data_IF_803992290436
#
_entry.id   IF_803992290436
#
_cell.length_a   1.000
_cell.length_b   1.000
_cell.length_c   1.000
_cell.angle_alpha   90.00
_cell.angle_beta   90.00
_cell.angle_gamma   90.00
#
_symmetry.space_group_name_H-M   'P 1'
#
loop_
_entity.id
_entity.type
_entity.pdbx_description
1 polymer ?
#
# COMPACT_ATOMS: atom_id res chain seq x y z
N UNK A 1 -19.52 -20.98 8.39
CA UNK A 1 -18.69 -19.62 7.93
C UNK A 1 -19.55 -18.80 9.45
N UNK A 2 -19.18 -17.95 10.08
CA UNK A 2 -19.69 -16.52 10.78
C UNK A 2 -19.10 -15.49 10.57
N UNK A 3 -20.46 -14.61 10.66
CA UNK A 3 -20.77 -13.20 9.75
C UNK A 3 -20.63 -12.13 11.25
N UNK A 4 -20.07 -11.43 10.87
CA UNK A 4 -19.88 -10.19 11.81
C UNK A 4 -20.37 -8.55 11.37
N UNK A 5 -20.82 -8.04 12.13
CA UNK A 5 -21.15 -6.57 11.51
C UNK A 5 -20.02 -5.94 11.40
N UNK A 6 -19.78 -5.13 9.68
CA UNK A 6 -18.99 -4.39 9.23
C UNK A 6 -18.93 -3.03 10.71
N UNK A 7 -17.72 -2.97 10.96
CA UNK A 7 -17.54 -1.42 11.46
C UNK A 7 -17.31 -0.32 10.39
N UNK A 8 -18.02 0.56 10.33
CA UNK A 8 -18.32 1.19 9.08
C UNK A 8 -17.47 2.54 9.14
N UNK A 9 -16.85 2.90 9.92
CA UNK A 9 -16.08 3.91 11.10
C UNK A 9 -14.42 3.36 10.42
N UNK A 10 -14.16 2.20 10.24
CA UNK A 10 -12.99 1.91 9.61
C UNK A 10 -12.81 1.82 8.38
N UNK A 11 -13.93 1.21 7.65
CA UNK A 11 -13.73 1.39 5.97
C UNK A 11 -13.42 2.31 5.37
N UNK A 12 -12.06 2.55 4.83
CA UNK A 12 -11.53 3.37 3.70
C UNK A 12 -12.77 3.90 2.96
N UNK A 13 -13.11 4.97 2.97
CA UNK A 13 -13.97 5.40 1.68
C UNK A 13 -13.60 6.13 0.50
N UNK A 14 -13.06 5.53 -0.46
CA UNK A 14 -12.70 7.15 -1.81
C UNK A 14 -13.95 8.04 -1.80
N UNK A 15 -15.04 7.71 -1.48
CA UNK A 15 -16.15 8.79 -1.90
C UNK A 15 -15.91 9.84 -0.32
N UNK A 16 -15.40 9.71 0.61
CA UNK A 16 -14.66 10.30 1.78
C UNK A 16 -13.33 11.20 1.43
N UNK A 17 -12.76 10.27 0.97
CA UNK A 17 -11.26 10.94 0.20
C UNK A 17 -11.82 12.22 -0.66
N UNK A 18 -12.78 12.00 -1.94
CA UNK A 18 -13.31 13.08 -2.74
C UNK A 18 -13.77 13.82 -2.24
N UNK A 19 -14.79 13.48 -1.67
CA UNK A 19 -15.61 14.58 -0.93
C UNK A 19 -14.44 15.48 0.08
N UNK A 20 -13.70 15.24 0.92
CA UNK A 20 -12.09 16.03 1.48
C UNK A 20 -11.72 16.68 0.63
N UNK A 21 -11.20 15.94 -0.59
CA UNK A 21 -10.84 16.92 -1.81
C UNK A 21 -11.32 18.20 -2.24
N UNK A 22 -12.76 18.34 -2.73
CA UNK A 22 -13.57 19.12 -2.95
C UNK A 22 -14.26 20.34 -1.74
N UNK A 23 -14.20 19.70 -0.71
CA UNK A 23 -13.81 20.93 0.57
C UNK A 23 -12.72 21.74 0.47
N UNK A 24 -11.42 20.88 0.53
CA UNK A 24 -10.56 22.02 0.33
C UNK A 24 -10.00 22.72 -0.64
N UNK A 25 -10.71 22.10 -2.00
CA UNK A 25 -10.17 23.03 -2.80
C UNK A 25 -11.55 24.24 -2.73
N UNK A 26 -12.72 23.97 -2.30
CA UNK A 26 -13.53 25.27 -1.67
C UNK A 26 -13.18 26.02 -0.58
N UNK A 27 -12.21 25.68 0.18
CA UNK A 27 -11.80 26.88 1.24
C UNK A 27 -12.02 26.22 2.71
N UNK A 28 -13.26 25.31 2.57
CA UNK A 28 -13.98 25.02 4.13
C UNK A 28 -13.08 24.42 4.76
N UNK A 29 -12.00 23.76 4.40
CA UNK A 29 -10.94 23.32 5.80
C UNK A 29 -9.82 23.84 5.95
N UNK A 30 -9.88 24.96 7.06
CA UNK A 30 -8.84 25.82 7.76
C UNK A 30 -8.04 24.48 8.29
N UNK A 31 -8.14 23.56 9.03
CA UNK A 31 -7.35 23.08 9.66
C UNK A 31 -7.12 21.08 9.21
N UNK A 32 -5.93 20.41 8.92
CA UNK A 32 -6.40 19.07 8.40
C UNK A 32 -4.86 18.21 9.42
N UNK A 33 -5.44 17.21 9.83
CA UNK A 33 -4.37 16.06 9.97
C UNK A 33 -4.21 15.10 9.35
N UNK A 34 -2.98 14.53 8.93
CA UNK A 34 -2.99 13.49 7.99
C UNK A 34 -1.88 12.65 9.03
N UNK A 35 -2.78 11.85 9.67
CA UNK A 35 -1.45 10.35 10.37
C UNK A 35 -1.42 9.39 10.28
N UNK A 36 -0.51 9.39 9.47
CA UNK A 36 0.89 8.09 9.07
C UNK A 36 0.16 7.70 8.02
N UNK A 37 -0.73 8.70 6.60
CA UNK A 37 -0.46 8.36 5.88
C UNK A 37 -0.09 9.54 4.28
N UNK A 38 0.24 8.76 3.46
CA UNK A 38 1.11 10.04 2.72
C UNK A 38 0.18 9.96 1.12
N UNK A 39 -0.95 10.68 0.99
CA UNK A 39 -2.00 10.63 0.22
C UNK A 39 -1.48 11.46 -1.11
N UNK A 40 -0.26 12.49 -1.20
CA UNK A 40 0.00 13.46 -2.05
C UNK A 40 1.12 11.92 -2.65
N UNK A 41 1.30 10.88 -2.79
CA UNK A 41 1.33 9.44 -3.25
C UNK A 41 0.90 8.86 -3.55
N UNK A 42 -0.26 8.44 -2.64
CA UNK A 42 -1.22 7.13 -2.81
C UNK A 42 -2.42 7.19 -3.48
N UNK A 43 -2.96 8.60 -3.08
CA UNK A 43 -4.13 9.19 -3.37
C UNK A 43 -4.18 8.61 -5.23
N UNK A 44 -5.81 8.31 -5.82
CA UNK A 44 -6.30 8.42 -6.61
C UNK A 44 -5.80 9.58 -7.62
N UNK A 45 -5.13 9.97 -9.01
CA UNK A 45 -4.89 10.74 -9.85
C UNK A 45 -6.02 11.78 -9.91
N UNK A 46 -7.18 11.73 -10.60
CA UNK A 46 -8.17 12.36 -10.81
C UNK A 46 -8.80 13.15 -9.45
N UNK A 47 -8.38 12.86 -8.26
CA UNK A 47 -8.71 13.95 -7.35
C UNK A 47 -8.14 15.12 -7.09
N UNK A 48 -7.10 15.08 -7.76
CA UNK A 48 -5.68 16.11 -7.45
C UNK A 48 -5.35 16.14 -5.48
N UNK A 49 -5.39 15.54 -4.91
CA UNK A 49 -5.16 15.54 -3.37
C UNK A 49 -4.31 16.77 -3.68
N UNK A 50 -3.05 16.39 -3.77
CA UNK A 50 -1.48 17.56 -3.70
C UNK A 50 -2.19 19.33 -4.29
N UNK A 51 -2.89 19.39 -4.76
CA UNK A 51 -3.48 20.98 -5.42
C UNK A 51 -4.19 21.30 -4.32
N UNK A 52 -4.97 20.26 -4.33
CA UNK A 52 -6.42 20.64 -2.80
C UNK A 52 -5.46 20.72 -1.75
N UNK A 53 -4.40 19.95 -1.60
CA UNK A 53 -3.75 20.26 0.10
C UNK A 53 -3.09 21.49 0.11
N UNK A 54 -2.50 22.23 -1.05
CA UNK A 54 -2.25 23.51 -0.54
C UNK A 54 -2.98 24.65 -0.83
N UNK A 55 -4.68 24.59 -1.02
CA UNK A 55 -5.26 25.43 -0.44
C UNK A 55 -5.37 25.38 0.96
N UNK A 56 -5.35 24.69 1.62
CA UNK A 56 -5.33 24.32 3.38
C UNK A 56 -4.55 25.39 4.15
N UNK A 57 -4.90 26.32 4.95
CA UNK A 57 -3.83 27.29 5.78
C UNK A 57 -3.05 26.29 6.66
N UNK A 58 -3.53 25.44 7.43
CA UNK A 58 -2.51 24.57 8.58
C UNK A 58 -2.96 23.17 8.29
N UNK A 59 -2.18 22.54 7.26
CA UNK A 59 -1.85 20.92 7.70
C UNK A 59 -1.07 20.70 8.44
N UNK A 60 -0.72 19.31 9.54
CA UNK A 60 -0.15 18.96 10.60
C UNK A 60 0.00 17.76 9.94
N UNK A 61 0.89 17.23 8.99
CA UNK A 61 1.24 15.69 9.32
C UNK A 61 2.23 15.16 10.15
N UNK A 62 1.36 14.00 10.66
CA UNK A 62 1.79 12.84 11.76
C UNK A 62 2.53 11.65 10.83
N UNK A 63 4.07 11.74 10.81
CA UNK A 63 4.63 10.34 9.94
C UNK A 63 5.86 10.07 10.95
N UNK A 64 6.66 8.99 10.15
CA UNK A 64 7.71 8.62 10.94
C UNK A 64 8.97 8.84 10.01
N UNK A 65 8.76 9.36 8.49
CA UNK A 65 9.58 10.21 7.74
C UNK A 65 8.70 11.09 6.87
N UNK A 66 10.21 12.12 6.46
CA UNK A 66 9.47 13.45 5.90
C UNK A 66 8.94 12.87 4.32
N UNK A 67 7.79 12.56 3.97
CA UNK A 67 7.91 12.09 2.82
C UNK A 67 6.71 13.41 1.80
N UNK A 68 6.26 12.81 0.43
CA UNK A 68 5.64 13.96 -0.53
C UNK A 68 4.75 14.30 0.21
N UNK A 69 3.64 13.98 1.40
CA UNK A 69 2.68 14.49 1.67
C UNK A 69 3.24 16.15 2.98
N UNK A 70 4.24 15.35 4.04
CA UNK A 70 5.19 16.18 4.37
C UNK A 70 5.57 17.75 4.05
N UNK A 71 5.90 17.59 2.19
CA UNK A 71 6.28 18.54 2.08
C UNK A 71 5.54 19.35 1.58
N UNK A 72 4.15 19.18 1.73
CA UNK A 72 3.23 20.25 1.48
C UNK A 72 2.73 20.68 2.64
N UNK A 73 2.78 19.90 3.72
CA UNK A 73 2.06 20.46 5.27
C UNK A 73 2.98 22.01 5.73
N UNK A 74 2.22 22.59 6.45
CA UNK A 74 2.83 23.30 7.02
C UNK A 74 3.41 22.77 8.63
N UNK A 75 3.03 21.76 8.91
CA UNK A 75 3.66 21.27 10.23
C UNK A 75 3.87 19.50 10.43
N UNK A 76 5.06 19.11 10.57
CA UNK A 76 5.35 17.67 10.79
C UNK A 76 5.85 17.34 11.99
N UNK A 77 5.27 16.68 12.24
CA UNK A 77 5.63 15.81 13.54
C UNK A 77 5.78 14.58 13.74
N UNK A 78 7.36 14.27 14.25
CA UNK A 78 7.54 13.21 14.00
C UNK A 78 6.76 12.21 14.71
N UNK A 79 6.31 10.81 14.39
CA UNK A 79 5.39 10.10 14.91
C UNK A 79 6.21 8.58 15.61
N UNK A 80 5.55 8.02 16.46
CA UNK A 80 6.48 7.04 17.19
C UNK A 80 6.06 5.58 16.59
N UNK A 81 7.01 5.27 16.62
CA UNK A 81 6.64 3.36 16.02
C UNK A 81 5.55 2.71 16.76
N UNK A 82 4.87 1.64 16.51
CA UNK A 82 3.97 1.14 17.34
C UNK A 82 4.70 0.12 18.54
N UNK A 83 5.91 0.37 18.31
CA UNK A 83 6.81 -0.19 19.74
C UNK A 83 7.00 0.46 20.68
N UNK A 84 6.87 1.90 20.30
CA UNK A 84 7.03 3.06 21.93
C UNK A 84 6.04 3.58 21.88
N UNK A 85 4.81 2.89 21.84
CA UNK A 85 3.31 3.53 22.47
C UNK A 85 2.25 2.74 22.68
N UNK A 86 1.64 3.10 23.23
CA UNK A 86 0.11 2.39 23.68
C UNK A 86 -1.04 2.46 22.89
N UNK A 87 -1.49 1.47 22.39
CA UNK A 87 -2.70 0.95 21.20
C UNK A 87 -3.37 0.06 21.55
N UNK A 88 -4.36 -0.31 20.75
CA UNK A 88 -5.20 -1.54 20.57
C UNK A 88 -5.76 -1.46 19.30
N UNK A 89 -5.41 -2.95 18.91
CA UNK A 89 -6.42 -3.19 17.45
C UNK A 89 -7.51 -4.18 17.90
N UNK A 90 -8.58 -3.67 17.00
CA UNK A 90 -9.78 -5.07 16.94
C UNK A 90 -9.21 -6.19 15.77
N UNK A 91 -9.74 -7.74 15.71
CA UNK A 91 -9.94 -8.12 14.98
C UNK A 91 -11.72 -7.98 14.36
N UNK A 92 -11.21 -8.65 12.95
CA UNK A 92 -12.78 -8.59 12.24
C UNK A 92 -14.12 -9.14 13.17
N UNK A 93 -13.96 -10.31 14.63
CA UNK A 93 -14.29 -10.81 14.41
C UNK A 93 -14.88 -10.43 16.34
N UNK A 94 -14.41 -9.27 16.02
CA UNK A 94 -14.21 -8.50 18.08
C UNK A 94 -13.45 -9.14 18.64
N UNK A 95 -12.76 -9.24 18.33
CA UNK A 95 -11.30 -9.40 19.60
C UNK A 95 -10.60 -8.45 19.71
N UNK A 96 -10.30 -8.31 20.74
CA UNK A 96 -9.25 -6.92 20.90
C UNK A 96 -7.99 -7.26 21.51
N UNK A 97 -6.88 -6.74 21.15
CA UNK A 97 -5.81 -7.06 21.40
C UNK A 97 -4.82 -5.53 22.00
N UNK A 98 -3.88 -5.79 22.82
CA UNK A 98 -3.29 -4.65 23.12
C UNK A 98 -2.04 -4.05 22.73
N UNK A 99 -1.76 -2.93 22.47
CA UNK A 99 -0.28 -2.67 22.01
C UNK A 99 0.45 -2.23 23.29
N UNK A 100 1.24 -2.62 23.65
CA UNK A 100 2.32 -2.54 24.23
C UNK A 100 3.11 -1.51 24.43
N UNK A 101 3.73 -0.40 24.34
CA UNK A 101 5.12 -0.35 24.30
C UNK A 101 6.76 -1.35 24.67
N UNK A 102 7.09 -1.57 23.66
CA UNK A 102 8.68 -2.17 24.13
C UNK A 102 9.70 -1.90 24.16
N UNK A 103 9.57 -0.67 23.76
CA UNK A 103 10.91 0.60 24.07
C UNK A 103 10.16 2.23 24.74
N UNK A 104 11.24 2.59 24.88
CA UNK A 104 10.97 4.17 25.04
C UNK A 104 11.04 4.92 23.81
N UNK A 105 10.22 5.75 23.56
CA UNK A 105 10.59 6.57 22.02
C UNK A 105 11.93 7.41 21.98
N UNK A 106 12.54 6.62 20.90
CA UNK A 106 14.08 6.91 20.63
C UNK A 106 14.57 8.39 20.25
N UNK A 107 13.03 9.39 19.76
CA UNK A 107 13.04 10.32 19.40
C UNK A 107 11.97 11.58 20.03
N UNK A 108 12.34 12.34 19.68
CA UNK A 108 11.31 13.43 20.66
C UNK A 108 9.81 13.41 19.32
N UNK A 109 9.10 12.16 19.76
CA UNK A 109 8.06 11.55 19.04
C UNK A 109 6.52 11.82 19.36
N UNK A 110 6.11 11.60 18.99
CA UNK A 110 4.84 11.63 19.66
C UNK A 110 3.37 10.43 18.78
N UNK A 111 2.31 9.71 19.93
CA UNK A 111 1.73 8.84 19.09
C UNK A 111 0.46 9.74 18.68
N UNK A 112 -0.24 9.11 17.91
CA UNK A 112 -1.52 9.42 17.33
C UNK A 112 -2.47 9.82 18.38
N UNK A 113 -2.46 9.04 19.70
CA UNK A 113 -3.17 9.42 20.89
C UNK A 113 -2.99 10.27 20.98
N UNK A 114 -1.62 10.67 21.93
CA UNK A 114 -0.86 12.33 22.53
C UNK A 114 -1.28 13.32 21.49
N UNK A 115 -1.50 13.50 20.10
CA UNK A 115 -1.15 14.26 19.39
C UNK A 115 -2.91 14.58 19.52
N UNK A 116 -3.83 13.61 19.08
CA UNK A 116 -5.64 14.04 19.46
C UNK A 116 -6.01 14.04 20.90
N UNK A 117 -5.01 14.17 21.78
CA UNK A 117 -6.28 13.61 22.91
C UNK A 117 -6.40 15.40 23.92
N UNK A 118 -5.14 16.51 23.62
CA UNK A 118 -5.29 17.58 23.84
C UNK A 118 -6.70 18.46 23.09
N UNK A 119 -6.83 18.05 22.02
CA UNK A 119 -8.12 18.26 20.93
C UNK A 119 -9.52 17.38 21.41
N UNK A 120 -9.48 16.59 21.94
CA UNK A 120 -10.64 15.90 22.43
C UNK A 120 -11.23 16.20 23.79
N UNK A 121 -10.43 16.05 24.68
CA UNK A 121 -10.61 16.52 26.23
C UNK A 121 -9.60 17.90 26.54
N UNK A 122 -9.58 18.31 25.95
CA UNK A 122 -9.21 20.10 26.55
C UNK A 122 -7.67 19.76 27.46
N UNK A 123 -7.43 18.26 27.51
CA UNK A 123 -6.15 18.48 28.51
C UNK A 123 -4.95 17.37 27.88
N UNK A 124 -4.33 17.13 28.14
CA UNK A 124 -2.90 16.02 28.16
C UNK A 124 -2.78 15.15 29.05
N UNK A 125 -3.57 14.02 28.18
CA UNK A 125 -3.43 12.75 28.79
C UNK A 125 -2.42 11.75 28.50
N UNK A 126 -1.86 10.75 29.56
CA UNK A 126 -1.37 9.73 28.81
C UNK A 126 -1.77 8.86 27.47
N UNK A 127 -0.98 8.38 26.41
CA UNK A 127 -1.42 7.32 25.95
C UNK A 127 -2.04 6.39 26.81
N UNK A 128 -1.53 5.76 27.37
CA UNK A 128 -1.56 4.37 28.85
C UNK A 128 -3.51 4.70 29.13
N UNK A 129 -3.31 6.52 29.79
CA UNK A 129 -4.40 6.14 30.56
C UNK A 129 -5.88 6.40 29.39
N UNK A 130 -5.92 7.12 28.19
CA UNK A 130 -6.15 7.22 27.16
C UNK A 130 -7.02 5.70 26.55
N UNK A 131 -5.90 4.62 26.52
CA UNK A 131 -6.47 3.44 26.52
C UNK A 131 -6.90 2.73 27.24
N UNK A 132 -6.66 2.83 28.91
CA UNK A 132 -7.34 2.25 29.53
C UNK A 132 -8.86 2.93 30.00
N UNK A 133 -8.95 4.01 29.52
CA UNK A 133 -10.60 4.75 29.99
C UNK A 133 -10.94 4.34 28.83
N UNK A 134 -10.59 3.66 27.35
CA UNK A 134 -11.30 3.75 26.24
C UNK A 134 -11.95 2.35 26.61
N UNK A 135 -11.17 1.45 27.31
CA UNK A 135 -11.11 0.06 27.47
C UNK A 135 -12.09 -0.27 28.55
N UNK A 136 -12.39 0.75 29.96
CA UNK A 136 -13.03 0.69 30.81
C UNK A 136 -14.38 1.14 30.79
N UNK A 137 -14.47 1.86 29.62
CA UNK A 137 -15.59 2.45 28.64
C UNK A 137 -16.95 1.63 27.64
N UNK A 138 -15.63 1.26 26.65
CA UNK A 138 -16.31 0.35 25.63
C UNK A 138 -16.68 -0.98 25.63
N UNK A 139 -15.25 -1.72 26.20
CA UNK A 139 -14.69 -2.76 26.01
C UNK A 139 -15.10 -3.71 26.95
N UNK A 140 -14.48 -3.54 28.31
CA UNK A 140 -14.70 -3.97 29.72
C UNK A 140 -15.88 -3.56 30.17
N UNK A 141 -17.10 -4.18 29.99
CA UNK A 141 -18.22 -3.56 30.80
C UNK A 141 -18.87 -4.00 31.86
N UNK A 142 -18.44 -5.43 32.49
CA UNK A 142 -19.04 -6.25 33.36
C UNK A 142 -17.92 -6.86 34.08
N UNK A 143 -18.08 -7.10 35.51
CA UNK A 143 -17.00 -7.64 36.62
C UNK A 143 -16.40 -6.43 37.02
N UNK A 144 -14.87 -6.91 37.37
CA UNK A 144 -13.70 -6.00 37.83
C UNK A 144 -12.95 -5.52 36.47
N UNK A 145 -12.85 -4.63 36.74
CA UNK A 145 -12.16 -3.58 35.65
C UNK A 145 -11.36 -3.78 35.67
N UNK A 146 -9.97 -3.76 36.70
CA UNK A 146 -8.88 -3.91 37.13
C UNK A 146 -8.55 -4.99 37.30
N UNK A 147 -8.70 -6.25 37.52
CA UNK A 147 -8.47 -7.55 37.19
C UNK A 147 -8.59 -7.96 35.68
N UNK A 148 -9.84 -7.50 35.37
CA UNK A 148 -9.44 -7.65 33.85
C UNK A 148 -8.64 -7.37 32.69
N UNK A 149 -8.68 -5.94 33.09
CA UNK A 149 -7.53 -4.88 32.17
C UNK A 149 -5.89 -6.03 32.80
N UNK A 150 -5.49 -6.18 34.02
CA UNK A 150 -4.75 -6.44 34.30
C UNK A 150 -4.29 -7.75 33.63
N UNK A 151 -4.98 -8.57 33.12
CA UNK A 151 -5.31 -9.76 32.79
C UNK A 151 -4.86 -9.68 31.35
N UNK A 152 -5.75 -9.02 30.06
CA UNK A 152 -5.52 -8.26 29.01
C UNK A 152 -3.95 -7.89 29.06
N UNK A 153 -3.51 -7.27 29.66
CA UNK A 153 -1.95 -6.69 29.60
C UNK A 153 -1.16 -7.92 29.87
N UNK A 154 -1.55 -8.84 30.64
CA UNK A 154 -0.96 -10.20 30.60
C UNK A 154 -0.70 -11.12 29.71
N UNK A 155 -1.68 -11.14 29.03
CA UNK A 155 -2.36 -12.17 27.87
C UNK A 155 -2.21 -11.75 26.40
N UNK A 156 -2.13 -10.04 26.50
CA UNK A 156 -1.93 -9.42 25.30
C UNK A 156 -3.35 -9.54 24.26
N UNK A 157 -4.38 -9.92 25.17
CA UNK A 157 -5.35 -10.25 24.26
C UNK A 157 -6.57 -9.86 25.25
N UNK A 158 -7.90 -9.70 24.69
CA UNK A 158 -9.27 -9.93 25.90
C UNK A 158 -9.90 -10.96 25.13
N UNK A 159 -10.21 -11.74 25.70
CA UNK A 159 -10.38 -13.04 25.52
C UNK A 159 -11.96 -13.74 25.15
N UNK A 160 -13.00 -11.89 24.92
CA UNK A 160 -14.27 -11.80 25.03
C UNK A 160 -14.44 -11.17 23.72
N UNK A 161 -14.92 -11.81 22.64
CA UNK A 161 -15.26 -11.08 21.53
C UNK A 161 -16.40 -9.50 21.98
N UNK A 162 -15.85 -8.92 21.23
CA UNK A 162 -17.44 -7.16 21.54
C UNK A 162 -18.33 -7.63 20.40
N UNK A 163 -18.29 -8.06 19.83
CA UNK A 163 -18.91 -8.04 18.74
C UNK A 163 -19.55 -9.80 18.56
N UNK A 164 -20.99 -9.73 18.08
CA UNK A 164 -22.08 -10.64 17.95
C UNK A 164 -22.47 -11.53 16.73
N UNK A 165 -22.37 -12.06 16.23
CA UNK A 165 -22.45 -12.80 14.79
C UNK A 165 -24.15 -12.30 14.45
N UNK A 166 -23.44 -11.51 13.37
CA UNK A 166 -25.13 -11.49 12.51
C UNK A 166 -25.23 -12.82 11.65
N UNK A 167 -26.88 -12.95 11.51
CA UNK A 167 -27.32 -13.72 10.23
C UNK A 167 -27.46 -13.01 8.75
N UNK A 168 -26.66 -13.20 7.95
CA UNK A 168 -26.82 -12.59 6.57
C UNK A 168 -27.75 -13.50 5.67
N UNK A 169 -28.39 -12.63 4.78
CA UNK A 169 -28.98 -13.48 3.97
C UNK A 169 -28.58 -12.76 2.17
N UNK A 170 -28.88 -14.19 1.35
CA UNK A 170 -28.23 -13.26 -0.15
C UNK A 170 -29.22 -12.56 -0.74
N UNK A 171 -28.25 -11.28 -1.78
CA UNK A 171 -29.19 -10.55 -1.98
C UNK A 171 -29.46 -11.23 -3.28
N UNK A 172 -31.47 -11.09 -3.73
CA UNK A 172 -31.81 -11.77 -4.30
C UNK A 172 -31.78 -11.45 -5.61
N UNK A 173 -31.17 -10.45 -6.02
CA UNK A 173 -31.08 -10.05 -7.16
C UNK A 173 -30.05 -9.44 -7.38
N UNK A 174 -28.69 -9.56 -8.03
CA UNK A 174 -27.16 -9.11 -8.17
C UNK A 174 -27.43 -8.16 -9.85
N UNK A 175 -27.48 -6.94 -9.65
CA UNK A 175 -27.77 -5.99 -10.70
C UNK A 175 -26.90 -6.20 -11.97
N UNK A 176 -27.50 -6.94 -12.80
CA UNK A 176 -26.99 -6.64 -13.90
C UNK A 176 -26.26 -5.32 -14.85
N UNK A 177 -26.75 -4.51 -14.10
CA UNK A 177 -25.44 -3.11 -14.64
C UNK A 177 -24.10 -3.13 -14.06
N UNK A 178 -24.20 -4.29 -13.42
CA UNK A 178 -22.53 -4.16 -13.03
C UNK A 178 -21.81 -5.06 -13.98
N UNK A 179 -22.48 -5.61 -14.67
CA UNK A 179 -21.61 -6.39 -15.69
C UNK A 179 -21.81 -5.42 -16.75
N UNK A 180 -22.33 -4.82 -17.17
CA UNK A 180 -22.04 -4.09 -18.34
C UNK A 180 -21.55 -2.94 -18.58
N UNK A 181 -21.29 -2.20 -18.01
CA UNK A 181 -19.74 -1.43 -18.03
C UNK A 181 -18.28 -1.97 -17.67
N UNK A 182 -18.29 -3.15 -18.15
CA UNK A 182 -16.89 -3.98 -18.27
C UNK A 182 -16.54 -4.34 -19.52
N UNK A 183 -16.84 -3.14 -20.18
CA UNK A 183 -16.10 -3.85 -22.41
C UNK A 183 -14.61 -3.17 -22.21
N UNK A 184 -13.89 -3.96 -22.56
CA UNK A 184 -12.37 -3.98 -23.20
C UNK A 184 -12.26 -3.78 -24.58
N UNK A 185 -11.60 -2.46 -24.93
CA UNK A 185 -11.89 -2.18 -26.63
C UNK A 185 -10.89 -3.30 -27.17
N UNK A 186 -10.85 -3.57 -28.19
CA UNK A 186 -9.69 -4.34 -28.66
C UNK A 186 -8.69 -3.62 -28.70
N UNK A 187 -7.75 -4.43 -28.59
CA UNK A 187 -5.86 -3.99 -28.75
C UNK A 187 -5.88 -3.12 -27.51
N UNK A 188 -6.53 -2.76 -26.67
CA UNK A 188 -6.45 -2.45 -25.54
C UNK A 188 -6.38 -3.51 -24.23
N UNK A 189 -5.63 -3.47 -23.03
CA UNK A 189 -6.00 -3.75 -21.22
C UNK A 189 -6.49 -3.56 -20.77
N UNK A 190 -6.53 -3.98 -20.18
CA UNK A 190 -6.98 -3.89 -18.31
C UNK A 190 -5.56 -3.98 -17.76
N UNK A 191 -5.27 -2.82 -17.10
CA UNK A 191 -4.46 -2.29 -16.25
C UNK A 191 -4.37 -2.67 -14.64
N UNK A 192 -3.73 -3.39 -14.10
CA UNK A 192 -4.31 -4.00 -12.75
C UNK A 192 -3.28 -3.73 -11.64
N UNK A 193 -3.61 -3.18 -11.00
CA UNK A 193 -3.11 -2.34 -9.89
C UNK A 193 -2.46 -3.35 -8.43
N UNK A 194 -1.25 -4.14 -7.93
CA UNK A 194 -1.11 -4.66 -6.98
C UNK A 194 -0.52 -4.16 -6.24
N UNK A 195 -0.74 -4.20 -4.71
CA UNK A 195 0.28 -3.91 -3.34
C UNK A 195 1.78 -5.04 -3.68
N UNK A 196 3.04 -4.20 -3.78
CA UNK A 196 4.59 -5.15 -3.92
C UNK A 196 4.60 -5.89 -2.78
N UNK A 197 5.00 -7.38 -3.42
CA UNK A 197 5.35 -7.90 -1.84
C UNK A 197 6.40 -7.84 -0.63
N UNK A 198 7.48 -6.93 -1.65
CA UNK A 198 8.36 -6.03 -0.59
C UNK A 198 7.85 -5.16 0.38
N UNK A 199 7.88 -3.85 -0.69
CA UNK A 199 7.42 -2.51 0.36
C UNK A 199 6.15 -1.90 -0.10
N UNK A 200 5.29 -2.89 0.03
CA UNK A 200 3.83 -2.80 -0.29
C UNK A 200 2.99 -1.75 -1.16
N UNK A 201 2.86 -0.46 -0.52
CA UNK A 201 2.01 0.32 -1.30
C UNK A 201 3.36 1.75 -0.96
N UNK A 202 4.26 1.25 -1.01
CA UNK A 202 5.27 2.30 -0.96
C UNK A 202 5.60 2.87 0.87
N UNK A 203 4.96 2.57 1.87
CA UNK A 203 5.21 3.04 3.22
C UNK A 203 6.63 1.74 3.76
N UNK A 204 6.85 0.86 3.71
CA UNK A 204 8.27 0.33 3.54
C UNK A 204 9.04 0.66 2.06
N UNK A 205 9.23 1.45 1.75
CA UNK A 205 10.38 1.55 0.72
C UNK A 205 11.58 2.02 0.82
N UNK A 206 11.66 2.84 2.72
CA UNK A 206 12.81 3.25 3.06
C UNK A 206 13.42 2.15 3.96
N UNK A 207 13.06 0.68 4.06
CA UNK A 207 13.70 -0.19 4.26
C UNK A 207 14.41 -1.20 3.20
N UNK A 208 15.48 -1.16 3.54
CA UNK A 208 16.53 -1.21 2.50
C UNK A 208 16.69 -3.42 2.59
N UNK A 209 16.26 -3.99 3.26
CA UNK A 209 16.06 -5.45 3.74
C UNK A 209 15.00 -5.89 3.14
N UNK A 210 14.00 -5.46 2.80
CA UNK A 210 12.73 -5.27 1.88
C UNK A 210 12.77 -4.98 0.40
N UNK A 211 13.40 -4.42 0.32
CA UNK A 211 14.67 -3.88 -1.07
C UNK A 211 15.08 -5.06 -1.60
N UNK A 212 15.83 -6.09 -0.86
CA UNK A 212 16.42 -6.79 -1.32
C UNK A 212 15.89 -8.24 -1.33
N UNK A 213 14.53 -8.17 -0.96
CA UNK A 213 13.89 -9.35 -0.57
C UNK A 213 13.70 -9.74 -2.22
N UNK A 214 14.03 -11.04 -2.85
CA UNK A 214 13.26 -11.36 -4.45
C UNK A 214 11.80 -11.48 -4.47
N UNK A 215 11.50 -10.57 -5.12
CA UNK A 215 9.99 -11.06 -5.29
C UNK A 215 9.18 -12.22 -5.84
N UNK A 216 8.18 -12.93 -4.86
CA UNK A 216 8.07 -14.55 -5.42
C UNK A 216 8.17 -14.65 -6.55
N UNK A 217 7.92 -14.06 -7.65
CA UNK A 217 7.32 -14.94 -9.22
C UNK A 217 8.44 -14.53 -9.87
N UNK A 218 8.45 -13.07 -9.85
CA UNK A 218 9.66 -12.20 -10.70
C UNK A 218 11.22 -12.48 -10.36
N UNK A 219 11.77 -12.47 -8.93
CA UNK A 219 13.08 -12.18 -8.68
C UNK A 219 13.38 -11.32 -8.92
N UNK A 220 12.79 -10.03 -9.35
CA UNK A 220 13.13 -8.82 -9.35
C UNK A 220 13.47 -8.53 -7.82
N UNK A 221 14.06 -7.74 -7.63
CA UNK A 221 14.62 -6.66 -6.28
C UNK A 221 14.66 -5.10 -6.91
N UNK A 222 14.61 -4.28 -5.61
CA UNK A 222 14.74 -2.83 -5.65
C UNK A 222 14.30 -2.18 -6.71
N UNK A 223 13.05 -2.79 -7.95
CA UNK A 223 12.48 -2.64 -8.80
C UNK A 223 11.23 -2.82 -8.94
N UNK A 224 10.56 -2.47 -9.88
CA UNK A 224 8.94 -2.58 -10.27
C UNK A 224 9.16 -2.52 -11.74
N UNK A 225 8.52 -3.39 -12.40
CA UNK A 225 8.21 -3.55 -14.29
C UNK A 225 6.66 -3.73 -14.28
N UNK A 226 6.11 -3.36 -15.58
CA UNK A 226 4.99 -4.04 -15.83
C UNK A 226 5.16 -5.78 -16.18
N UNK A 227 4.18 -6.02 -15.93
CA UNK A 227 4.13 -8.08 -15.93
C UNK A 227 3.46 -7.73 -17.27
N UNK A 228 3.87 -8.08 -18.26
CA UNK A 228 3.37 -8.62 -19.55
C UNK A 228 3.35 -10.19 -20.21
N UNK A 229 2.17 -10.77 -20.69
CA UNK A 229 2.10 -11.76 -21.31
C UNK A 229 2.91 -12.45 -22.49
N UNK A 230 3.72 -13.27 -22.22
CA UNK A 230 4.27 -13.98 -23.56
C UNK A 230 4.05 -13.54 -24.88
N UNK A 231 2.55 -14.16 -24.69
CA UNK A 231 2.01 -13.74 -26.07
C UNK A 231 1.92 -12.02 -26.51
N UNK A 232 2.27 -11.61 -25.40
CA UNK A 232 1.64 -9.94 -26.13
C UNK A 232 3.44 -9.55 -26.36
N UNK A 233 4.27 -9.88 -25.57
CA UNK A 233 5.61 -9.84 -25.90
C UNK A 233 5.90 -10.06 -27.09
N UNK A 234 5.86 -11.48 -27.81
CA UNK A 234 6.06 -12.08 -29.09
C UNK A 234 5.09 -10.80 -30.21
N UNK A 235 3.72 -10.60 -29.49
CA UNK A 235 3.54 -9.52 -30.68
C UNK A 235 3.74 -8.08 -31.19
N UNK A 236 4.29 -7.74 -29.86
CA UNK A 236 4.67 -6.33 -30.02
C UNK A 236 6.43 -5.99 -29.75
N UNK A 237 6.94 -7.91 -30.01
CA UNK A 237 8.74 -7.83 -30.06
C UNK A 237 8.96 -6.82 -28.79
N UNK A 238 8.39 -7.32 -28.15
CA UNK A 238 9.32 -6.44 -26.05
C UNK A 238 9.95 -7.78 -25.75
N UNK A 239 11.32 -7.04 -25.51
CA UNK A 239 12.16 -8.11 -24.39
C UNK A 239 12.04 -7.12 -22.79
N UNK A 240 12.64 -8.37 -22.14
CA UNK A 240 12.74 -7.84 -20.84
C UNK A 240 13.47 -6.55 -20.54
N UNK A 241 13.08 -5.35 -19.44
CA UNK A 241 13.89 -4.59 -19.31
C UNK A 241 13.46 -3.76 -20.63
N UNK A 242 12.67 -3.85 -21.85
CA UNK A 242 12.49 -2.79 -22.93
C UNK A 242 11.56 -1.58 -21.95
N UNK A 243 11.94 -0.83 -22.27
CA UNK A 243 10.70 0.44 -21.67
C UNK A 243 9.37 0.19 -22.45
N UNK A 244 8.36 0.79 -21.93
CA UNK A 244 7.07 0.84 -22.13
C UNK A 244 6.84 2.38 -21.79
N UNK A 245 5.51 3.06 -22.25
CA UNK A 245 4.63 4.19 -22.24
C UNK A 245 3.24 3.03 -22.01
N UNK A 246 2.94 3.47 -20.89
CA UNK A 246 2.00 2.86 -20.85
C UNK A 246 0.49 4.04 -20.29
N UNK A 247 -0.60 4.51 -21.16
CA UNK A 247 -1.44 5.37 -21.40
C UNK A 247 -2.78 4.84 -20.98
N UNK A 248 -3.34 5.60 -19.68
CA UNK A 248 -4.61 5.93 -19.21
C UNK A 248 -5.28 6.79 -19.44
N UNK A 249 -6.21 7.01 -20.26
CA UNK A 249 -6.80 8.35 -20.29
C UNK A 249 -5.91 9.61 -20.45
N UNK A 250 -5.86 10.49 -19.90
CA UNK A 250 -4.52 11.87 -20.07
C UNK A 250 -3.43 11.26 -19.43
N UNK A 251 -3.43 10.43 -18.44
CA UNK A 251 -2.08 10.13 -17.68
C UNK A 251 -1.25 9.01 -18.46
N UNK A 252 -0.22 9.19 -18.79
CA UNK A 252 1.22 8.04 -18.84
C UNK A 252 2.10 7.62 -18.10
N UNK A 253 3.16 6.91 -17.96
CA UNK A 253 3.86 6.43 -16.88
C UNK A 253 4.89 6.02 -18.11
N UNK A 254 6.05 5.69 -17.61
CA UNK A 254 7.37 5.12 -18.80
C UNK A 254 7.50 4.18 -17.68
N UNK A 255 7.63 2.89 -17.59
CA UNK A 255 8.03 1.65 -17.08
C UNK A 255 8.58 0.25 -17.94
N UNK A 256 9.62 -0.22 -17.46
CA UNK A 256 10.05 -1.63 -17.95
C UNK A 256 9.32 -2.70 -17.97
N UNK A 257 9.43 -3.29 -18.82
CA UNK A 257 8.57 -4.79 -19.06
C UNK A 257 9.01 -6.00 -18.71
N UNK A 258 8.46 -6.57 -17.62
CA UNK A 258 8.70 -7.91 -17.59
C UNK A 258 8.14 -9.17 -18.00
N UNK A 259 8.55 -10.46 -18.90
CA UNK A 259 7.88 -11.37 -19.34
C UNK A 259 7.33 -12.03 -18.64
N UNK A 260 6.44 -12.44 -18.23
CA UNK A 260 5.53 -13.21 -17.20
C UNK A 260 5.18 -14.41 -17.54
N UNK A 261 5.31 -15.50 -17.34
CA UNK A 261 4.34 -17.25 -17.91
C UNK A 261 2.91 -16.95 -17.03
N UNK A 262 2.21 -17.30 -17.72
CA UNK A 262 1.00 -17.09 -17.01
C UNK A 262 0.68 -15.57 -16.83
N UNK A 263 0.90 -14.86 -17.35
CA UNK A 263 0.18 -13.67 -17.25
C UNK A 263 -1.08 -13.52 -17.80
N UNK A 264 -2.28 -12.88 -18.27
CA UNK A 264 -3.34 -12.73 -19.46
C UNK A 264 -2.71 -12.07 -20.28
N UNK A 265 -3.09 -12.45 -21.62
CA UNK A 265 -2.91 -11.75 -23.18
C UNK A 265 -3.77 -10.34 -23.09
N UNK A 266 -4.31 -9.95 -22.10
CA UNK A 266 -5.35 -9.04 -21.99
C UNK A 266 -5.34 -7.91 -21.05
N UNK A 267 -4.63 -8.52 -19.82
CA UNK A 267 -4.23 -7.49 -18.81
C UNK A 267 -2.34 -7.13 -17.71
N UNK A 268 -2.43 -6.05 -17.92
CA UNK A 268 -0.90 -5.40 -17.59
C UNK A 268 -1.34 -5.20 -16.11
N UNK A 269 0.16 -6.21 -15.52
CA UNK A 269 0.07 -5.89 -14.04
C UNK A 269 1.06 -5.11 -13.89
N UNK A 270 1.02 -4.24 -12.63
CA UNK A 270 1.40 -2.93 -12.18
C UNK A 270 1.52 -3.04 -10.74
N UNK A 271 2.89 -3.24 -10.28
CA UNK A 271 2.92 -3.24 -8.88
C UNK A 271 3.20 -1.44 -8.39
N UNK A 272 3.07 -1.11 -6.85
CA UNK A 272 2.57 -0.64 -6.05
C UNK A 272 3.70 -0.28 -5.70
N UNK A 273 4.21 1.19 -5.00
CA UNK A 273 4.73 1.31 -3.69
C UNK A 273 5.99 1.70 -4.38
N UNK A 274 6.79 2.15 -5.56
CA UNK A 274 8.21 2.60 -6.01
C UNK A 274 7.72 3.74 -6.55
N UNK A 275 9.33 4.55 -6.69
CA UNK A 275 9.29 5.37 -7.73
C UNK A 275 8.78 6.90 -6.82
N UNK A 276 9.00 6.41 -5.21
CA UNK A 276 9.50 7.67 -4.10
C UNK A 276 10.25 8.36 -4.70
N UNK A 277 9.68 10.06 -4.27
CA UNK A 277 10.53 10.80 -4.09
C UNK A 277 11.28 11.39 -2.72
N UNK A 278 10.52 10.93 -1.68
CA UNK A 278 10.72 11.49 -0.21
C UNK A 278 10.07 10.51 0.48
N UNK A 279 11.41 9.18 0.40
CA UNK A 279 11.12 7.90 1.06
C UNK A 279 12.25 7.56 2.55
N UNK A 280 13.17 8.49 2.04
CA UNK A 280 14.43 8.56 2.96
C UNK A 280 15.62 8.01 2.12
N UNK A 281 16.58 7.37 2.63
CA UNK A 281 18.20 7.37 2.28
C UNK A 281 17.59 6.31 1.10
N UNK A 282 17.15 5.79 1.46
CA UNK A 282 16.79 4.27 1.30
C UNK A 282 16.43 3.84 -0.34
N UNK A 283 14.81 4.40 -0.18
CA UNK A 283 13.71 4.32 -1.22
C UNK A 283 13.57 5.28 -2.23
N UNK A 284 14.27 6.98 -1.95
CA UNK A 284 13.95 7.51 -3.01
C UNK A 284 14.78 6.91 -4.47
N UNK A 285 13.93 7.63 -5.14
CA UNK A 285 14.09 7.46 -6.89
C UNK A 285 13.86 5.68 -7.26
N UNK A 286 13.55 5.09 -6.40
CA UNK A 286 13.82 3.48 -6.51
C UNK A 286 12.74 2.94 -7.42
N UNK A 287 12.53 2.10 -8.47
CA UNK A 287 11.54 1.82 -9.06
C UNK A 287 10.77 3.29 -9.74
N UNK A 288 9.54 2.59 -10.54
CA UNK A 288 8.57 3.56 -10.89
C UNK A 288 7.38 3.53 -10.31
N UNK A 289 6.68 4.70 -10.07
CA UNK A 289 5.45 5.29 -9.32
C UNK A 289 4.01 4.87 -10.78
N UNK A 290 3.64 4.01 -10.52
CA UNK A 290 2.23 3.93 -11.11
C UNK A 290 1.04 4.23 -10.50
N UNK A 291 1.43 5.01 -9.35
CA UNK A 291 -0.14 5.93 -8.92
C UNK A 291 -0.85 6.39 -10.19
N UNK A 292 -0.10 7.36 -10.62
CA UNK A 292 -1.11 8.64 -11.65
C UNK A 292 -1.73 7.72 -12.71
N UNK A 293 -1.55 6.33 -12.88
CA UNK A 293 -2.59 5.73 -13.52
C UNK A 293 -3.53 5.13 -12.94
N UNK A 294 -4.14 5.42 -11.90
CA UNK A 294 -5.28 5.08 -10.72
C UNK A 294 -5.97 6.05 -10.55
N UNK A 295 -7.46 5.56 -11.08
CA UNK A 295 -8.83 6.63 -10.17
C UNK A 295 -9.39 6.28 -9.51
N UNK A 296 -10.05 7.21 -8.75
CA UNK A 296 -10.70 7.23 -7.96
C UNK A 296 -12.65 6.16 -8.36
N UNK A 297 -12.87 5.45 -9.17
CA UNK A 297 -13.69 4.65 -9.56
C UNK A 297 -13.18 3.24 -9.29
N UNK A 298 -11.94 3.02 -9.84
CA UNK A 298 -11.83 1.61 -9.09
C UNK A 298 -9.70 1.56 -8.72
N UNK A 299 -9.88 1.50 -7.60
CA UNK A 299 -8.38 1.78 -7.30
C UNK A 299 -7.80 0.62 -7.66
N UNK A 300 -7.90 -0.01 -7.92
CA UNK A 300 -7.29 -1.63 -8.22
C UNK A 300 -7.13 -2.40 -9.87
N UNK A 301 -7.65 -1.50 -10.30
CA UNK A 301 -7.64 -1.80 -11.88
C UNK A 301 -8.04 -0.64 -13.12
N UNK A 302 -7.70 -0.50 -14.15
CA UNK A 302 -8.36 0.72 -15.04
C UNK A 302 -8.51 0.00 -16.73
N UNK A 303 -9.57 0.34 -17.09
CA UNK A 303 -9.50 -0.56 -18.17
C UNK A 303 -9.26 0.24 -19.50
N UNK A 304 -9.20 0.05 -20.29
CA UNK A 304 -8.65 0.58 -21.86
C UNK A 304 -6.93 1.40 -21.75
N UNK A 305 -6.30 0.57 -21.13
CA UNK A 305 -5.00 1.02 -21.45
C UNK A 305 -3.76 0.71 -22.60
N UNK A 306 -3.10 1.71 -22.92
CA UNK A 306 -2.59 1.46 -24.28
C UNK A 306 -0.91 1.25 -24.22
N UNK A 307 -0.07 0.19 -25.35
CA UNK A 307 1.24 0.01 -24.68
C UNK A 307 1.85 1.05 -25.80
N UNK A 308 2.70 1.94 -26.09
CA UNK A 308 3.91 2.60 -26.61
C UNK A 308 5.16 1.44 -26.43
N UNK A 309 5.69 0.86 -27.44
CA UNK A 309 6.93 0.33 -26.96
C UNK A 309 8.16 1.47 -27.18
N UNK A 310 9.09 2.01 -26.62
CA UNK A 310 9.83 2.75 -26.24
C UNK A 310 11.08 2.01 -26.83
N UNK A 311 12.38 2.58 -27.46
CA UNK A 311 13.44 2.11 -28.30
C UNK A 311 14.59 2.03 -26.95
N UNK A 312 14.32 2.63 -25.92
CA UNK A 312 14.97 2.45 -24.35
C UNK A 312 15.04 0.82 -23.82
N UNK A 313 15.96 0.44 -23.20
CA UNK A 313 15.88 -0.09 -22.27
C UNK A 313 16.44 0.28 -20.85
N UNK A 314 16.29 -0.42 -19.90
CA UNK A 314 16.63 -0.73 -18.71
C UNK A 314 16.53 -1.95 -17.62
N UNK A 315 18.08 -1.65 -16.73
CA UNK A 315 18.69 -3.39 -16.37
C UNK A 315 17.75 -3.42 -15.44
N UNK A 316 16.91 -4.74 -15.47
CA UNK A 316 15.86 -4.61 -13.89
C UNK A 316 17.18 -5.67 -13.55
N UNK A 317 17.52 -5.16 -11.98
CA UNK A 317 18.16 -6.20 -11.26
C UNK A 317 17.09 -7.42 -10.61
N UNK A 318 17.61 -8.36 -11.36
CA UNK A 318 17.02 -10.19 -10.70
C UNK A 318 18.10 -10.64 -10.40
N UNK A 319 17.62 -11.83 -9.35
CA UNK A 319 18.24 -12.56 -8.99
C UNK A 319 18.37 -14.25 -9.12
N UNK A 320 18.09 -14.10 -10.67
CA UNK A 320 17.66 -15.21 -11.07
C UNK A 320 18.04 -14.90 -12.42
N UNK A 321 19.07 -14.36 -12.98
CA UNK A 321 19.96 -14.05 -13.60
C UNK A 321 21.27 -15.25 -14.11
N UNK A 322 20.87 -16.32 -14.15
CA UNK A 322 22.13 -17.43 -14.21
C UNK A 322 21.92 -18.07 -15.22
N UNK A 323 21.09 -17.26 -16.59
CA UNK A 323 21.33 -18.38 -17.57
C UNK A 323 21.95 -18.97 -18.24
N UNK A 324 23.58 -18.58 -18.12
CA UNK A 324 24.38 -19.13 -18.46
C UNK A 324 26.13 -18.79 -18.21
N UNK A 325 26.40 -19.05 -18.33
CA UNK A 325 28.15 -19.05 -17.54
C UNK A 325 28.99 -18.02 -18.64
N UNK A 326 28.38 -17.19 -18.63
CA UNK A 326 28.99 -16.19 -19.42
C UNK A 326 30.44 -16.12 -19.69
N UNK A 327 31.42 -16.71 -18.40
CA UNK A 327 32.32 -16.87 -18.78
C UNK A 327 33.28 -18.18 -18.62
N UNK A 328 34.00 -18.49 -20.06
CA UNK A 328 34.31 -19.91 -20.10
C UNK A 328 35.24 -20.34 -18.99
N UNK A 329 35.85 -19.06 -18.39
CA UNK A 329 37.27 -19.19 -17.95
C UNK A 329 36.62 -19.94 -15.99
N UNK A 330 35.66 -20.63 -15.67
CA UNK A 330 35.61 -21.31 -14.94
C UNK A 330 34.12 -22.33 -15.40
N UNK A 331 34.03 -22.51 -16.56
CA UNK A 331 33.09 -24.10 -17.09
C UNK A 331 34.05 -24.99 -17.09
N UNK A 332 33.68 -26.01 -16.12
CA UNK A 332 34.48 -27.36 -16.61
C UNK A 332 34.15 -27.95 -17.91
N UNK A 333 34.81 -28.47 -18.65
CA UNK A 333 34.35 -29.27 -20.16
C UNK A 333 33.26 -29.94 -19.91
N UNK A 334 31.89 -29.53 -20.23
CA UNK A 334 31.02 -30.73 -20.46
C UNK A 334 29.60 -29.72 -19.18
N UNK A 335 30.28 -28.86 -18.57
CA UNK A 335 29.14 -27.99 -17.99
C UNK A 335 28.08 -27.15 -18.35
N UNK A 336 28.35 -27.13 -19.04
CA UNK A 336 27.10 -26.68 -20.23
C UNK A 336 26.16 -27.62 -20.77
N UNK A 337 26.39 -29.08 -20.86
CA UNK A 337 25.51 -30.24 -20.68
C UNK A 337 24.47 -29.91 -19.50
N UNK A 338 25.38 -30.31 -18.43
CA UNK A 338 25.05 -30.43 -17.46
C UNK A 338 23.89 -29.15 -16.88
N UNK A 339 24.14 -27.83 -16.58
CA UNK A 339 23.47 -26.49 -16.60
C UNK A 339 22.36 -26.69 -17.28
N UNK A 340 22.35 -27.33 -18.35
CA UNK A 340 20.97 -27.20 -19.60
C UNK A 340 20.27 -28.42 -19.24
N UNK A 341 20.62 -29.68 -18.21
CA UNK A 341 20.00 -30.34 -17.96
C UNK A 341 19.07 -30.19 -17.05
N UNK A 342 19.79 -29.95 -15.89
CA UNK A 342 19.35 -29.31 -14.63
C UNK A 342 17.93 -28.23 -15.36
N UNK A 343 18.14 -27.17 -15.87
CA UNK A 343 17.26 -26.41 -16.13
C UNK A 343 15.85 -27.34 -16.52
N UNK A 344 15.69 -28.27 -16.74
CA UNK A 344 14.73 -29.18 -17.48
C UNK A 344 14.38 -29.35 -16.28
N UNK A 345 14.21 -29.36 -14.99
CA UNK A 345 13.62 -30.05 -13.48
C UNK A 345 13.09 -28.51 -12.93
N UNK A 346 13.36 -27.79 -13.29
CA UNK A 346 12.90 -26.33 -12.39
C UNK A 346 11.70 -25.55 -13.61
#
# INVERSE_FOLDING_TARGET
>A
IDYYPLNMSQISSLKNLKSLCKDMENGKIDKLFILGANPVYDSPSDLGFAESLKKVKNAVHLTNIIDETSKLCSWNIAMNHYFECWGDAMTYDGHVSIVQPQIMPLFDSRSVIQVLSPIVYSLEQSAYDTVKNVWKSTIIKSGNFEREWEKALHDGLYKRPILKKVNVKPISKVSTAILNDYSLDNDMFEIVFTPSSSVYDGRYANNGWLQEIPKPVTSLTWDNAALISMKVAKKLNIKNGQMLEINVGNNSIKIPAFITPGQNQKSITLELGYGRKFSGRIGNEVGFNVYPLRDSNNPSFVLNGSINVLNETYPLASTQDHHGLEDDKYAAPGFDDLANNCLLYT
#
